data_IF_326848560969
#
_entry.id   IF_326848560969
#
_cell.length_a   1.000
_cell.length_b   1.000
_cell.length_c   1.000
_cell.angle_alpha   90.00
_cell.angle_beta   90.00
_cell.angle_gamma   90.00
#
_symmetry.space_group_name_H-M   'P 1'
#
loop_
_entity.id
_entity.type
_entity.pdbx_description
1 polymer ?
#
# COMPACT_ATOMS: atom_id res chain seq x y z
N UNK A 1 -15.91 -10.12 -14.89
CA UNK A 1 -14.54 -9.73 -15.74
C UNK A 1 -12.96 -10.07 -15.57
N UNK A 2 -12.16 -10.41 -16.93
CA UNK A 2 -10.89 -10.89 -17.02
C UNK A 2 -9.75 -10.08 -16.71
N UNK A 3 -8.77 -10.22 -16.25
CA UNK A 3 -7.84 -9.85 -15.99
C UNK A 3 -7.31 -8.53 -16.85
N UNK A 4 -7.30 -8.98 -18.31
CA UNK A 4 -7.02 -8.01 -19.05
C UNK A 4 -7.42 -6.70 -19.08
N UNK A 5 -9.19 -6.47 -18.83
CA UNK A 5 -9.65 -5.16 -18.77
C UNK A 5 -8.73 -3.84 -17.57
N UNK A 6 -8.41 -4.78 -16.34
CA UNK A 6 -7.26 -4.06 -15.20
C UNK A 6 -5.82 -3.23 -16.66
N UNK A 7 -5.33 -4.34 -16.88
CA UNK A 7 -4.30 -4.01 -17.64
C UNK A 7 -4.32 -3.27 -18.71
N UNK A 8 -5.63 -3.30 -19.36
CA UNK A 8 -5.87 -2.39 -20.81
C UNK A 8 -6.05 -0.82 -19.80
N UNK A 9 -6.90 -0.72 -18.52
CA UNK A 9 -7.13 -0.04 -17.97
C UNK A 9 -5.76 0.89 -17.41
N UNK A 10 -4.75 0.45 -16.71
CA UNK A 10 -3.79 0.98 -16.45
C UNK A 10 -3.16 1.46 -17.73
N UNK A 11 -2.66 0.97 -18.63
CA UNK A 11 -1.83 1.38 -20.08
C UNK A 11 -2.99 2.51 -20.69
N UNK A 12 -3.85 2.68 -21.11
CA UNK A 12 -4.38 3.82 -21.33
C UNK A 12 -4.83 5.08 -20.35
N UNK A 13 -4.41 4.70 -19.19
CA UNK A 13 -3.75 5.52 -18.53
C UNK A 13 -2.47 6.72 -18.74
N UNK A 14 -1.39 5.78 -19.54
CA UNK A 14 -0.21 6.23 -19.22
C UNK A 14 -0.24 7.45 -20.69
N UNK A 15 -1.01 7.42 -21.95
CA UNK A 15 -1.07 8.41 -22.48
C UNK A 15 -1.47 9.57 -21.66
N UNK A 16 -2.61 9.59 -20.92
CA UNK A 16 -2.95 10.86 -20.09
C UNK A 16 -2.51 11.93 -19.16
N UNK A 17 -1.24 10.88 -18.76
CA UNK A 17 -0.31 11.51 -17.82
C UNK A 17 0.69 11.54 -18.75
N UNK A 18 1.69 11.02 -19.65
CA UNK A 18 2.17 11.56 -20.37
C UNK A 18 2.14 13.21 -21.36
N UNK A 19 1.03 13.39 -21.16
CA UNK A 19 0.14 14.68 -22.33
C UNK A 19 -0.21 15.44 -21.22
N UNK A 20 0.18 15.35 -19.84
CA UNK A 20 -0.73 16.07 -19.09
C UNK A 20 0.22 17.77 -19.22
N UNK A 21 1.74 17.60 -18.93
CA UNK A 21 2.13 18.28 -18.87
C UNK A 21 2.74 19.38 -20.17
N UNK A 22 2.03 19.00 -21.13
CA UNK A 22 1.38 19.92 -22.59
C UNK A 22 0.11 20.69 -22.75
N UNK A 23 -1.19 19.89 -22.16
CA UNK A 23 -1.92 20.31 -21.81
C UNK A 23 -2.60 21.65 -21.23
N UNK A 24 -3.59 22.50 -21.46
CA UNK A 24 -4.07 23.73 -20.31
C UNK A 24 -4.98 22.67 -19.34
N UNK A 25 -5.28 21.69 -19.17
CA UNK A 25 -6.02 21.06 -18.57
C UNK A 25 -5.03 19.80 -17.82
N UNK A 26 -3.66 20.20 -17.27
CA UNK A 26 -2.97 19.47 -16.57
C UNK A 26 -3.94 18.81 -15.29
N UNK A 27 -4.32 19.58 -14.42
CA UNK A 27 -5.02 19.02 -13.49
C UNK A 27 -6.40 18.18 -13.99
N UNK A 28 -6.99 18.02 -14.76
CA UNK A 28 -7.94 16.99 -15.53
C UNK A 28 -7.44 15.79 -15.66
N UNK A 29 -6.02 16.02 -16.48
CA UNK A 29 -5.61 14.88 -17.51
C UNK A 29 -4.77 13.59 -16.19
N UNK A 30 -3.90 14.61 -14.69
CA UNK A 30 -3.24 14.21 -13.83
C UNK A 30 -4.10 13.41 -13.33
N UNK A 31 -5.55 14.11 -12.72
CA UNK A 31 -6.67 13.09 -11.97
C UNK A 31 -6.72 12.10 -12.18
N UNK A 32 -7.42 11.93 -13.88
CA UNK A 32 -8.01 10.80 -14.52
C UNK A 32 -7.10 9.88 -14.66
N UNK A 33 -6.10 10.40 -15.37
CA UNK A 33 -4.63 9.07 -15.38
C UNK A 33 -4.41 8.54 -14.03
N UNK A 34 -4.49 9.15 -12.90
CA UNK A 34 -3.42 8.74 -11.89
C UNK A 34 -5.46 7.54 -11.19
N UNK A 35 -6.38 8.40 -11.35
CA UNK A 35 -7.39 7.38 -10.75
C UNK A 35 -7.84 6.32 -11.08
N UNK A 36 -7.44 6.11 -12.91
CA UNK A 36 -7.58 5.15 -13.69
C UNK A 36 -6.59 4.24 -13.52
N UNK A 37 -5.02 4.83 -13.49
CA UNK A 37 -4.21 3.37 -12.95
C UNK A 37 -3.75 3.09 -11.90
N UNK A 38 -4.43 4.09 -10.69
CA UNK A 38 -3.89 3.13 -9.55
C UNK A 38 -5.23 2.40 -9.09
N UNK A 39 -6.55 2.48 -9.62
CA UNK A 39 -7.69 1.95 -9.70
C UNK A 39 -7.51 0.34 -10.43
N UNK A 40 -6.74 0.26 -11.74
CA UNK A 40 -7.02 -0.43 -12.09
C UNK A 40 -5.60 -1.33 -11.82
N UNK A 41 -4.65 -0.80 -11.35
CA UNK A 41 -3.79 -1.46 -10.82
C UNK A 41 -4.03 -2.33 -9.08
N UNK A 42 -4.28 -1.58 -8.21
CA UNK A 42 -5.24 -1.81 -7.11
C UNK A 42 -6.18 -3.38 -7.40
N UNK A 43 -7.12 -3.27 -7.67
CA UNK A 43 -8.39 -4.45 -8.80
C UNK A 43 -7.54 -5.51 -9.32
N UNK A 44 -6.43 -5.26 -10.40
CA UNK A 44 -5.48 -6.48 -10.80
C UNK A 44 -4.91 -6.81 -9.74
N UNK A 45 -4.51 -6.40 -8.88
CA UNK A 45 -3.72 -6.53 -7.36
C UNK A 45 -4.18 -7.71 -6.30
N UNK A 46 -5.05 -7.23 -6.14
CA UNK A 46 -6.51 -7.76 -5.37
C UNK A 46 -7.14 -8.95 -6.49
N UNK A 47 -7.34 -8.82 -7.45
CA UNK A 47 -7.92 -10.35 -8.22
C UNK A 47 -7.07 -11.41 -8.27
N UNK A 48 -5.67 -11.26 -8.42
CA UNK A 48 -4.75 -12.06 -9.10
C UNK A 48 -3.87 -12.55 -7.21
N UNK A 49 -2.84 -11.77 -7.07
CA UNK A 49 -1.29 -11.78 -5.68
C UNK A 49 -2.77 -11.97 -4.98
N UNK A 50 -3.47 -11.17 -4.67
CA UNK A 50 -4.27 -11.31 -3.14
C UNK A 50 -5.57 -11.63 -3.05
N UNK A 51 -5.77 -12.53 -4.26
CA UNK A 51 -7.24 -13.31 -3.87
C UNK A 51 -7.49 -14.32 -2.71
N UNK A 52 -6.33 -14.97 -2.60
CA UNK A 52 -6.33 -15.51 -1.02
C UNK A 52 -6.33 -14.99 0.07
N UNK A 53 -5.43 -13.82 0.50
CA UNK A 53 -5.71 -13.31 1.82
C UNK A 53 -7.09 -12.33 2.24
N UNK A 54 -7.00 -11.69 0.34
CA UNK A 54 -8.65 -11.25 0.89
C UNK A 54 -9.67 -12.03 1.09
N UNK A 55 -9.79 -13.03 0.28
CA UNK A 55 -11.02 -14.15 0.74
C UNK A 55 -10.86 -14.76 2.13
N UNK A 56 -9.67 -15.11 2.39
CA UNK A 56 -9.73 -15.23 3.77
C UNK A 56 -10.19 -14.45 4.79
N UNK A 57 -9.81 -13.05 4.73
CA UNK A 57 -10.52 -12.10 5.23
C UNK A 57 -12.01 -11.60 5.41
N UNK A 58 -12.24 -12.16 3.97
CA UNK A 58 -13.65 -11.90 4.13
C UNK A 58 -14.35 -13.59 4.77
N UNK A 59 -13.93 -15.06 4.95
CA UNK A 59 -14.45 -15.63 5.22
C UNK A 59 -14.44 -15.75 6.95
N UNK A 60 -13.37 -14.58 7.46
CA UNK A 60 -13.27 -14.17 9.07
C UNK A 60 -13.62 -13.09 9.12
N UNK A 61 -14.97 -12.63 8.61
CA UNK A 61 -15.11 -10.85 9.06
C UNK A 61 -15.52 -10.88 10.82
N UNK A 62 -14.86 -10.46 11.53
CA UNK A 62 -15.61 -9.89 12.94
C UNK A 62 -15.33 -8.50 13.64
N UNK A 63 -15.82 -8.24 14.14
CA UNK A 63 -14.90 -7.29 15.30
C UNK A 63 -13.73 -6.67 15.36
N UNK A 64 -12.90 -8.25 15.90
CA UNK A 64 -11.37 -7.85 15.96
C UNK A 64 -10.83 -7.64 14.37
N UNK A 65 -11.27 -8.14 13.61
CA UNK A 65 -10.41 -8.09 11.97
C UNK A 65 -10.72 -6.85 11.59
N UNK A 66 -12.42 -6.31 11.76
CA UNK A 66 -12.57 -4.98 11.80
C UNK A 66 -11.55 -3.85 12.46
N UNK A 67 -11.22 -4.22 13.32
CA UNK A 67 -9.81 -3.14 14.66
C UNK A 67 -9.30 -3.01 13.94
N UNK A 68 -8.75 -4.13 13.76
CA UNK A 68 -6.99 -5.04 13.17
C UNK A 68 -7.03 -3.77 11.68
N UNK A 69 -7.47 -4.11 10.82
CA UNK A 69 -7.74 -3.57 9.80
C UNK A 69 -7.70 -1.85 9.55
N UNK A 70 -8.66 -1.40 10.29
CA UNK A 70 -9.42 0.29 10.28
C UNK A 70 -7.85 0.59 11.44
N UNK A 71 -7.64 0.15 12.07
CA UNK A 71 -6.84 0.46 13.25
C UNK A 71 -5.74 1.01 12.69
N UNK A 72 -5.00 -0.52 11.50
CA UNK A 72 -4.03 -0.19 11.27
C UNK A 72 -3.90 0.80 9.89
N UNK A 73 -4.71 1.24 9.67
CA UNK A 73 -4.88 1.52 8.29
C UNK A 73 -4.89 3.72 8.75
N UNK A 74 -5.56 3.55 9.92
CA UNK A 74 -5.76 5.10 10.69
C UNK A 74 -4.03 5.17 11.21
N UNK A 75 -3.54 4.00 12.04
CA UNK A 75 -2.23 4.02 12.46
C UNK A 75 -1.69 4.54 11.08
N UNK A 76 -1.19 3.99 10.09
CA UNK A 76 -0.30 4.06 8.87
C UNK A 76 -0.77 5.34 8.20
N UNK A 77 -2.24 6.29 7.99
CA UNK A 77 -2.28 7.18 7.31
C UNK A 77 -1.85 8.56 8.23
N UNK A 78 -2.65 8.21 9.39
CA UNK A 78 -2.52 9.25 10.46
C UNK A 78 -1.13 9.54 11.01
N UNK A 79 -0.73 8.56 12.19
CA UNK A 79 -0.09 8.48 13.14
C UNK A 79 1.53 8.57 12.49
N UNK A 80 1.89 7.99 11.60
CA UNK A 80 3.04 8.05 11.00
C UNK A 80 3.20 9.46 10.34
N UNK A 81 2.35 10.06 9.54
CA UNK A 81 2.51 11.33 9.40
C UNK A 81 2.41 12.47 10.24
N UNK A 82 1.79 12.29 11.18
CA UNK A 82 2.16 13.12 12.29
C UNK A 82 3.51 12.80 12.77
N UNK A 83 4.06 11.47 13.19
CA UNK A 83 5.09 11.22 13.98
C UNK A 83 6.55 12.09 12.90
N UNK A 84 6.32 11.59 11.93
CA UNK A 84 7.20 12.41 10.86
C UNK A 84 7.20 13.77 10.90
N UNK A 85 6.41 14.43 10.71
CA UNK A 85 6.28 16.25 10.77
C UNK A 85 6.65 15.87 12.26
N UNK A 86 6.75 15.23 13.21
CA UNK A 86 7.50 16.08 14.55
C UNK A 86 9.01 16.02 14.17
N UNK A 87 9.35 14.82 13.74
CA UNK A 87 10.73 14.42 13.61
C UNK A 87 10.77 15.75 12.74
N UNK A 88 10.95 16.00 11.56
CA UNK A 88 11.66 17.03 11.21
C UNK A 88 11.45 18.20 11.20
N UNK A 89 9.94 18.78 12.29
CA UNK A 89 10.03 19.94 12.85
C UNK A 89 11.46 19.57 13.78
N UNK A 90 11.24 18.89 14.63
CA UNK A 90 12.58 19.08 15.78
C UNK A 90 13.79 18.90 15.35
N UNK A 91 14.12 18.41 13.75
CA UNK A 91 15.08 18.50 12.77
C UNK A 91 15.51 20.23 12.47
N UNK A 92 14.73 20.49 11.73
CA UNK A 92 14.77 21.58 10.69
C UNK A 92 13.84 22.52 11.13
N UNK A 93 13.29 22.99 12.44
CA UNK A 93 12.47 23.95 12.89
C UNK A 93 11.60 23.98 12.13
N UNK A 94 10.28 24.76 12.34
CA UNK A 94 9.13 25.14 11.62
C UNK A 94 8.76 24.75 10.31
N UNK A 95 8.29 23.93 9.92
CA UNK A 95 8.27 23.73 8.81
C UNK A 95 7.30 23.98 7.75
N UNK A 96 5.62 24.34 8.58
CA UNK A 96 4.79 25.01 8.34
C UNK A 96 3.94 25.43 9.03
N UNK A 97 2.90 26.70 8.84
CA UNK A 97 1.79 26.63 9.73
C UNK A 97 0.88 26.61 9.33
N UNK A 98 0.00 26.31 10.26
CA UNK A 98 -1.73 26.03 9.23
C UNK A 98 -2.43 26.81 10.17
N UNK A 99 -3.03 27.72 9.69
CA UNK A 99 -3.65 29.07 10.58
C UNK A 99 -5.23 28.31 10.49
N UNK A 100 -5.78 27.83 9.83
CA UNK A 100 -7.21 27.12 9.96
C UNK A 100 -7.05 25.67 9.17
N UNK A 101 -8.03 24.76 10.06
CA UNK A 101 -8.27 23.37 9.64
C UNK A 101 -8.62 23.80 8.02
N UNK A 102 -8.08 23.03 7.23
CA UNK A 102 -8.52 22.22 5.79
C UNK A 102 -8.45 21.27 5.14
N UNK A 103 -9.12 20.56 4.15
CA UNK A 103 -8.71 19.41 3.28
C UNK A 103 -9.07 19.92 2.01
N UNK A 104 -8.04 19.40 1.19
CA UNK A 104 -7.56 19.68 -0.40
C UNK A 104 -7.21 18.99 -1.39
N UNK A 105 -7.70 18.53 -2.45
CA UNK A 105 -7.12 17.78 -3.31
C UNK A 105 -6.46 18.60 -4.14
N UNK A 106 -4.76 18.32 -3.75
CA UNK A 106 -3.65 19.44 -4.86
C UNK A 106 -3.19 18.26 -5.79
N UNK A 107 -2.81 18.79 -6.82
CA UNK A 107 -2.10 17.83 -8.37
C UNK A 107 -0.61 19.06 -8.22
N UNK A 108 0.40 18.56 -7.96
CA UNK A 108 1.49 19.36 -8.27
C UNK A 108 2.34 19.04 -10.22
N UNK A 109 2.11 20.23 -10.93
CA UNK A 109 2.57 19.84 -12.06
C UNK A 109 3.90 19.70 -12.31
N UNK A 110 4.30 18.59 -13.05
CA UNK A 110 5.32 18.38 -13.11
C UNK A 110 6.48 18.33 -14.97
N UNK A 111 7.22 19.19 -15.13
CA UNK A 111 7.43 19.45 -16.43
C UNK A 111 8.98 18.98 -16.38
N UNK A 112 9.44 19.25 -18.32
CA UNK A 112 8.57 18.85 -19.27
C UNK A 112 8.20 17.34 -19.24
N UNK A 113 7.04 17.36 -20.44
CA UNK A 113 7.00 15.96 -21.08
C UNK A 113 8.03 15.30 -20.81
N UNK A 114 7.81 13.46 -20.61
CA UNK A 114 8.74 12.41 -20.39
C UNK A 114 8.26 11.67 -19.67
N UNK A 115 8.77 10.52 -19.90
CA UNK A 115 8.60 9.61 -19.15
C UNK A 115 8.80 9.40 -17.44
N UNK A 116 9.88 10.31 -17.00
CA UNK A 116 10.08 10.53 -15.88
C UNK A 116 8.99 11.49 -15.02
N UNK A 117 9.07 12.55 -15.91
CA UNK A 117 7.72 13.20 -15.00
C UNK A 117 6.11 12.47 -15.20
N UNK A 118 5.72 11.63 -16.53
CA UNK A 118 4.80 10.72 -16.34
C UNK A 118 5.20 9.71 -14.82
N UNK A 119 5.85 9.28 -14.43
CA UNK A 119 6.23 8.58 -13.68
C UNK A 119 6.10 9.15 -12.18
N UNK A 120 6.70 10.02 -12.14
CA UNK A 120 6.60 11.35 -10.97
C UNK A 120 5.22 11.08 -10.80
N UNK A 121 4.40 11.59 -11.57
CA UNK A 121 3.16 12.35 -11.65
C UNK A 121 2.15 11.11 -11.04
N UNK A 122 2.53 9.50 -11.32
CA UNK A 122 1.80 8.38 -10.84
C UNK A 122 2.51 8.45 -9.50
N UNK A 123 3.41 8.74 -8.50
CA UNK A 123 4.02 8.43 -7.68
C UNK A 123 3.02 9.53 -6.54
N UNK A 124 2.96 10.72 -6.98
CA UNK A 124 2.72 11.64 -6.41
C UNK A 124 1.25 12.63 -6.53
N UNK A 125 1.09 12.66 -7.61
CA UNK A 125 -0.25 12.99 -7.79
C UNK A 125 -1.99 12.18 -8.03
N UNK A 126 -2.86 12.61 -8.08
CA UNK A 126 -3.28 13.70 -7.42
C UNK A 126 -3.01 13.15 -5.40
N UNK A 127 -2.46 14.06 -4.74
CA UNK A 127 -2.70 14.52 -3.48
C UNK A 127 -3.45 14.91 -2.71
N UNK A 128 -4.23 13.85 -1.46
CA UNK A 128 -5.40 14.56 -0.31
C UNK A 128 -4.18 15.09 0.69
N UNK A 129 -4.65 16.31 0.72
CA UNK A 129 -3.64 16.94 1.42
C UNK A 129 -4.77 17.62 2.56
N UNK A 130 -4.25 17.22 3.80
CA UNK A 130 -5.12 18.03 5.13
C UNK A 130 -4.14 18.45 6.44
N UNK A 131 -4.61 19.59 6.93
CA UNK A 131 -3.94 19.94 7.48
C UNK A 131 -4.74 20.78 8.16
N UNK A 132 -4.44 20.84 9.76
CA UNK A 132 -4.71 21.43 11.13
C UNK A 132 -3.95 22.37 12.32
N UNK A 133 -4.20 23.14 12.75
CA UNK A 133 -3.51 24.11 13.22
C UNK A 133 -2.75 23.32 14.72
N UNK A 134 -1.68 23.93 15.37
CA UNK A 134 -1.18 25.30 14.12
C UNK A 134 -0.17 24.25 13.27
N UNK A 135 0.57 23.22 13.15
CA UNK A 135 1.71 22.26 13.14
C UNK A 135 1.29 21.18 12.04
N UNK A 136 0.29 20.73 11.96
CA UNK A 136 -0.33 19.25 11.19
C UNK A 136 -0.61 19.17 9.62
N UNK A 137 0.18 18.77 9.56
CA UNK A 137 -0.25 18.44 7.36
C UNK A 137 -0.12 16.71 7.53
N UNK A 138 -0.76 15.85 6.21
CA UNK A 138 -1.12 14.94 6.20
C UNK A 138 -0.99 15.56 4.58
N UNK A 139 -0.26 14.64 4.01
CA UNK A 139 -0.57 14.67 2.31
C UNK A 139 -0.26 12.85 1.89
N UNK A 140 -1.67 12.85 1.30
CA UNK A 140 -1.45 11.34 0.66
C UNK A 140 -1.67 10.93 -0.42
N UNK A 141 -0.68 10.71 -1.78
CA UNK A 141 -1.04 10.25 -2.64
C UNK A 141 -1.68 9.02 -3.47
N UNK A 142 -2.27 9.02 -4.32
CA UNK A 142 -2.86 8.20 -4.44
C UNK A 142 -2.59 6.27 -4.55
N UNK A 143 -0.80 6.84 -4.51
CA UNK A 143 0.41 5.72 -4.65
C UNK A 143 0.05 5.19 -3.08
N UNK A 144 0.64 6.51 -1.87
CA UNK A 144 0.53 5.66 -0.97
C UNK A 144 -0.50 5.14 -0.40
N UNK A 145 -2.08 5.93 -0.66
CA UNK A 145 -3.22 5.54 -0.54
C UNK A 145 -3.63 4.27 -0.94
N UNK A 146 -3.40 3.50 -1.99
CA UNK A 146 -3.37 2.17 -2.91
C UNK A 146 -1.95 1.24 -2.34
N UNK A 147 -1.01 1.79 -2.05
CA UNK A 147 0.00 0.68 -1.18
C UNK A 147 -0.45 0.30 0.02
N UNK A 148 -0.81 1.56 1.09
CA UNK A 148 -1.36 1.40 2.37
C UNK A 148 -2.43 0.39 2.59
N UNK A 149 -3.17 0.27 1.65
CA UNK A 149 -4.42 -0.55 1.43
C UNK A 149 -4.07 -2.12 0.77
N UNK A 150 -3.15 -2.27 0.45
CA UNK A 150 -3.02 -3.24 0.07
C UNK A 150 -1.74 -4.29 1.16
N UNK A 151 -1.16 -3.27 1.91
CA UNK A 151 -0.40 -3.37 2.73
C UNK A 151 -1.05 -3.57 4.24
N UNK A 152 -2.18 -3.05 4.45
CA UNK A 152 -3.27 -2.99 5.71
C UNK A 152 -3.87 -4.58 5.31
N UNK A 153 -4.76 -4.62 4.20
CA UNK A 153 -5.53 -6.26 3.83
C UNK A 153 -4.42 -7.56 4.43
N UNK A 154 -2.58 -6.89 4.11
CA UNK A 154 -1.85 -8.53 4.40
C UNK A 154 -1.59 -8.23 5.56
N UNK A 155 -1.22 -7.37 5.83
CA UNK A 155 -1.09 -7.23 7.72
C UNK A 155 -2.01 -8.17 8.73
N UNK A 156 -3.47 -7.37 8.48
CA UNK A 156 -4.80 -8.24 8.48
C UNK A 156 -5.11 -9.80 8.47
N UNK A 157 -4.47 -10.09 7.66
CA UNK A 157 -4.68 -11.44 7.18
C UNK A 157 -3.64 -12.22 7.86
N UNK A 158 -2.42 -11.76 7.75
CA UNK A 158 -1.34 -12.35 8.51
C UNK A 158 -1.76 -12.64 9.96
N UNK A 159 -2.02 -11.27 10.38
CA UNK A 159 -2.49 -11.86 12.32
C UNK A 159 -3.37 -12.65 12.37
N UNK A 160 -4.45 -12.32 11.82
CA UNK A 160 -5.61 -13.62 11.78
C UNK A 160 -4.81 -15.10 11.41
N UNK A 161 -4.35 -15.08 10.56
CA UNK A 161 -3.63 -16.91 10.34
C UNK A 161 -2.72 -16.89 11.88
N UNK A 162 -1.86 -15.81 12.30
CA UNK A 162 -1.11 -15.91 13.26
C UNK A 162 -1.54 -15.98 14.75
N UNK A 163 -3.07 -15.58 14.71
CA UNK A 163 -3.79 -15.62 16.01
C UNK A 163 -4.50 -17.03 15.92
N UNK A 164 -4.82 -17.82 14.63
CA UNK A 164 -5.30 -19.10 14.21
C UNK A 164 -4.39 -20.07 15.03
N UNK A 165 -3.36 -20.15 14.38
CA UNK A 165 -1.62 -20.89 15.27
C UNK A 165 -0.98 -20.69 16.13
N UNK A 166 -1.80 -19.71 16.85
CA UNK A 166 -1.22 -19.15 18.69
C UNK A 166 -1.76 -20.18 19.52
N UNK A 167 -3.43 -20.22 18.35
CA UNK A 167 -4.07 -21.42 19.54
C UNK A 167 -4.05 -22.88 19.81
N UNK A 168 -2.62 -22.67 18.41
CA UNK A 168 -2.50 -24.73 18.85
C UNK A 168 -0.98 -24.76 19.16
N UNK A 169 -0.19 -23.68 18.66
CA UNK A 169 1.42 -23.61 18.90
C UNK A 169 1.55 -22.09 19.94
N UNK A 170 2.09 -22.98 20.66
CA UNK A 170 2.74 -21.41 22.15
C UNK A 170 3.72 -21.17 21.49
N UNK A 171 3.70 -20.35 20.42
CA UNK A 171 4.58 -19.60 19.70
C UNK A 171 4.86 -18.15 19.83
N UNK A 172 5.80 -17.85 20.79
CA UNK A 172 5.77 -16.47 21.08
C UNK A 172 6.64 -16.13 20.02
N UNK A 173 7.28 -16.65 18.98
CA UNK A 173 8.43 -16.12 18.16
C UNK A 173 7.44 -16.02 16.90
N UNK A 174 6.30 -16.11 16.53
CA UNK A 174 5.75 -15.91 15.42
C UNK A 174 4.80 -14.89 14.98
N UNK A 175 4.95 -14.17 16.43
CA UNK A 175 3.91 -12.67 16.18
C UNK A 175 5.07 -11.72 15.95
N UNK A 176 6.31 -11.82 16.59
CA UNK A 176 7.46 -10.85 15.91
C UNK A 176 7.50 -10.27 14.41
N UNK A 177 7.36 -11.26 13.43
CA UNK A 177 7.35 -10.35 12.12
C UNK A 177 6.17 -9.56 11.52
N UNK A 178 5.04 -9.95 12.08
CA UNK A 178 3.97 -8.61 11.65
C UNK A 178 4.08 -7.25 12.38
N UNK A 179 4.83 -7.61 13.64
CA UNK A 179 5.23 -6.08 14.16
C UNK A 179 6.01 -5.17 13.88
N UNK A 180 7.11 -6.08 13.61
CA UNK A 180 8.40 -5.62 12.59
C UNK A 180 7.96 -5.17 11.63
N UNK A 181 7.07 -5.99 10.49
CA UNK A 181 6.08 -5.09 9.50
C UNK A 181 5.30 -3.80 10.08
N UNK A 182 4.85 -3.86 10.77
CA UNK A 182 4.38 -2.78 11.14
C UNK A 182 4.93 -1.43 11.74
N UNK A 183 6.04 -1.69 12.31
CA UNK A 183 7.09 -0.78 12.50
C UNK A 183 8.01 -0.31 11.69
N UNK A 184 8.35 -1.63 10.60
CA UNK A 184 9.34 -1.01 9.11
C UNK A 184 8.17 -0.22 8.26
N UNK A 185 6.85 -0.28 8.03
CA UNK A 185 6.02 -0.23 7.17
C UNK A 185 5.73 1.10 7.36
N UNK A 186 6.08 1.52 8.50
CA UNK A 186 5.09 3.17 8.66
C UNK A 186 5.50 4.32 8.11
N UNK A 187 6.75 4.22 7.46
CA UNK A 187 7.68 5.47 7.40
C UNK A 187 7.60 5.11 5.36
N UNK A 188 6.67 4.42 5.06
CA UNK A 188 6.70 4.25 3.71
C UNK A 188 5.70 4.93 2.54
N UNK A 189 4.32 5.69 3.56
CA UNK A 189 3.29 6.56 3.01
C UNK A 189 3.77 7.74 3.22
N UNK A 190 4.32 8.71 3.23
CA UNK A 190 4.04 10.34 3.95
C UNK A 190 5.02 10.57 2.52
N UNK A 191 4.59 11.75 2.01
CA UNK A 191 5.28 12.25 0.96
C UNK A 191 6.09 13.59 1.48
N UNK A 192 7.27 13.03 2.21
CA UNK A 192 8.52 13.60 2.62
C UNK A 192 9.18 14.18 1.66
N UNK A 193 9.07 14.01 0.14
CA UNK A 193 10.36 14.48 -0.31
C UNK A 193 9.30 15.93 -0.71
N UNK A 194 8.13 15.94 -0.78
CA UNK A 194 7.31 16.82 -1.31
C UNK A 194 6.87 18.27 0.03
N UNK A 195 6.86 17.75 1.17
CA UNK A 195 7.24 18.37 2.30
C UNK A 195 8.16 19.52 2.22
N UNK A 196 9.46 18.77 1.84
CA UNK A 196 10.78 18.80 2.12
C UNK A 196 10.93 20.46 0.90
N UNK A 197 10.32 19.68 0.10
CA UNK A 197 10.92 20.62 -1.30
C UNK A 197 10.05 21.68 -1.31
N UNK A 198 8.39 22.28 -0.67
CA UNK A 198 7.81 23.18 -0.73
C UNK A 198 8.27 24.55 0.89
N UNK A 199 8.37 23.53 1.50
CA UNK A 199 8.54 24.40 2.81
C UNK A 199 9.74 24.84 3.33
N UNK A 200 10.56 24.69 2.42
CA UNK A 200 12.39 25.20 3.17
C UNK A 200 12.97 26.06 2.23
N UNK A 201 13.38 26.98 1.85
CA UNK A 201 14.62 27.46 0.93
C UNK A 201 16.27 26.81 1.63
N UNK A 202 16.65 26.36 2.62
CA UNK A 202 17.31 25.60 3.20
C UNK A 202 17.54 24.19 3.28
N UNK A 203 16.31 23.68 2.58
CA UNK A 203 16.04 22.34 2.68
C UNK A 203 16.64 22.10 0.86
N UNK A 204 16.24 22.84 0.08
CA UNK A 204 17.50 23.10 -1.11
C UNK A 204 19.10 22.73 -0.74
N UNK A 205 19.32 23.16 0.51
CA UNK A 205 20.52 22.84 0.74
C UNK A 205 20.94 20.83 1.56
N UNK A 206 19.95 20.68 1.99
CA UNK A 206 19.73 19.46 2.16
C UNK A 206 19.19 18.29 1.46
N UNK A 207 18.71 18.90 0.46
CA UNK A 207 18.17 18.08 -1.09
C UNK A 207 19.43 18.57 -2.40
N UNK A 208 20.27 19.30 -1.94
CA UNK A 208 21.55 19.25 -2.96
C UNK A 208 22.84 18.43 -2.65
N UNK A 209 22.44 17.57 -1.41
CA UNK A 209 23.42 16.55 -1.51
C UNK A 209 22.68 15.34 -2.14
N UNK A 210 23.68 15.18 -3.04
CA UNK A 210 22.63 13.68 -4.07
C UNK A 210 22.48 12.42 -3.24
N UNK A 211 22.88 12.61 -1.86
CA UNK A 211 22.69 10.69 -1.81
C UNK A 211 21.48 10.80 -0.81
N UNK A 212 20.92 11.88 0.18
CA UNK A 212 19.94 11.43 1.04
C UNK A 212 18.95 12.32 0.83
N UNK A 213 18.46 13.06 -0.29
CA UNK A 213 17.23 13.12 -1.32
C UNK A 213 16.98 12.12 -2.32
N UNK A 214 17.92 11.33 -2.71
CA UNK A 214 17.63 9.92 -3.80
C UNK A 214 17.01 8.95 -2.91
N UNK A 215 18.10 8.70 -1.50
CA UNK A 215 17.45 7.51 -0.68
C UNK A 215 15.74 7.72 -0.07
N UNK A 216 15.93 8.95 0.33
CA UNK A 216 14.48 8.99 0.70
C UNK A 216 13.05 8.76 0.14
N UNK A 217 13.60 9.61 -1.35
CA UNK A 217 12.72 9.49 -1.97
C UNK A 217 12.44 7.85 -2.93
N UNK A 218 13.49 7.32 -3.01
CA UNK A 218 13.96 5.52 -3.01
C UNK A 218 13.12 4.76 -2.08
N UNK A 219 13.42 5.27 -0.61
CA UNK A 219 12.64 4.51 0.46
C UNK A 219 11.33 4.46 -0.07
N UNK A 220 10.79 5.92 0.10
CA UNK A 220 9.05 6.27 -0.28
C UNK A 220 8.28 5.24 -1.47
N UNK A 221 9.33 5.40 -2.78
CA UNK A 221 8.69 4.70 -4.12
C UNK A 221 9.03 2.69 -3.54
N UNK A 222 10.00 2.14 -3.18
CA UNK A 222 10.47 0.99 -3.04
C UNK A 222 10.48 0.07 -1.54
N UNK A 223 10.39 1.27 -0.58
CA UNK A 223 10.13 0.20 0.31
C UNK A 223 8.01 -0.49 0.48
N UNK A 224 7.25 0.51 0.46
CA UNK A 224 5.93 -0.23 0.01
C UNK A 224 5.69 -1.74 -0.57
N UNK A 225 6.40 -1.49 -1.92
CA UNK A 225 6.46 -3.12 -3.07
C UNK A 225 6.87 -3.88 -1.96
N UNK A 226 7.77 -3.50 -1.32
CA UNK A 226 9.05 -4.32 -0.90
C UNK A 226 8.29 -5.32 0.81
N UNK A 227 7.42 -4.52 1.02
CA UNK A 227 6.87 -4.27 2.57
C UNK A 227 5.84 -5.19 2.25
N UNK A 228 5.24 -5.39 1.38
CA UNK A 228 3.70 -5.59 0.56
C UNK A 228 4.56 -7.20 0.19
N UNK A 229 5.01 -7.49 -0.17
CA UNK A 229 6.06 -8.70 -0.82
C UNK A 229 6.34 -9.02 0.17
N UNK A 230 7.22 -9.08 1.03
CA UNK A 230 7.40 -9.77 2.27
C UNK A 230 6.17 -10.08 3.00
N UNK A 231 4.94 -9.17 3.35
CA UNK A 231 4.28 -9.65 4.13
C UNK A 231 3.23 -10.85 3.24
N UNK A 232 2.74 -10.61 1.92
CA UNK A 232 2.56 -11.60 1.12
C UNK A 232 3.27 -12.97 1.24
N UNK A 233 4.61 -12.79 1.20
CA UNK A 233 5.53 -14.24 1.44
C UNK A 233 4.77 -14.86 3.00
N UNK A 234 4.77 -14.21 3.53
CA UNK A 234 5.03 -14.32 5.10
C UNK A 234 3.84 -15.00 5.13
N UNK A 235 2.82 -14.46 4.47
CA UNK A 235 0.90 -15.30 4.65
C UNK A 235 1.18 -16.54 3.96
N UNK A 236 1.99 -16.35 2.91
CA UNK A 236 2.05 -18.23 2.02
C UNK A 236 2.42 -19.39 2.80
N UNK A 237 3.79 -18.48 3.73
CA UNK A 237 4.22 -19.84 4.29
C UNK A 237 3.67 -19.89 5.49
N UNK A 238 2.76 -19.12 6.49
CA UNK A 238 1.77 -19.84 7.28
C UNK A 238 0.43 -20.17 6.59
N UNK A 239 0.64 -20.43 5.11
CA UNK A 239 -0.58 -21.47 4.60
C UNK A 239 -0.43 -22.63 3.64
N UNK A 240 -0.26 -23.82 4.94
CA UNK A 240 0.07 -25.00 4.41
C UNK A 240 -0.14 -25.13 2.99
N UNK A 241 0.48 -25.94 1.98
CA UNK A 241 -0.11 -26.30 0.56
C UNK A 241 0.32 -27.90 1.18
N UNK A 242 -1.38 -28.30 0.88
CA UNK A 242 -1.48 -29.79 1.13
C UNK A 242 -0.81 -29.97 0.18
N UNK A 243 0.34 -31.16 0.84
CA UNK A 243 1.68 -32.03 -0.02
C UNK A 243 0.61 -32.78 -1.09
N UNK A 244 1.07 -32.75 -2.41
CA UNK A 244 0.78 -33.47 -3.71
C UNK A 244 0.32 -34.61 -3.51
N UNK A 245 0.94 -35.33 -2.41
CA UNK A 245 0.81 -36.90 -2.46
C UNK A 245 -0.15 -37.04 -1.32
N UNK A 246 -0.95 -36.11 -1.09
CA UNK A 246 -2.12 -36.44 -0.27
C UNK A 246 -2.99 -35.85 -1.17
N UNK A 247 -3.11 -35.89 -2.28
CA UNK A 247 -3.90 -35.38 -3.32
C UNK A 247 -4.44 -36.89 -4.47
N UNK A 248 -3.90 -37.55 -4.23
CA UNK A 248 -3.68 -38.80 -5.12
C UNK A 248 -4.70 -39.80 -3.98
N UNK A 249 -5.48 -39.52 -3.11
CA UNK A 249 -6.59 -40.56 -2.46
C UNK A 249 -7.58 -40.50 -3.11
N UNK A 250 -8.34 -39.71 -3.70
CA UNK A 250 -9.84 -40.05 -4.19
C UNK A 250 -10.70 -40.90 -5.60
N UNK A 251 -9.45 -41.24 -6.23
CA UNK A 251 -9.86 -42.01 -7.24
C UNK A 251 -9.74 -43.79 -7.12
N UNK A 252 -9.46 -44.00 -6.21
CA UNK A 252 -9.30 -45.45 -5.91
C UNK A 252 -10.42 -46.15 -4.64
N UNK A 253 -11.79 -44.93 -4.84
CA UNK A 253 -12.30 -45.94 -3.34
C UNK A 253 -13.90 -46.09 -4.15
N UNK A 254 -14.32 -46.26 -5.04
CA UNK A 254 -15.63 -46.44 -5.85
C UNK A 254 -15.26 -47.95 -6.46
N UNK A 255 -14.39 -48.63 -6.41
CA UNK A 255 -14.75 -49.86 -7.00
C UNK A 255 -14.94 -51.31 -6.10
N UNK A 256 -14.94 -51.21 -4.74
CA UNK A 256 -15.26 -52.30 -4.20
C UNK A 256 -16.12 -52.64 -3.22
N UNK A 257 -17.56 -52.10 -3.43
CA UNK A 257 -18.56 -52.28 -2.33
C UNK A 257 -19.25 -53.00 -2.99
N UNK A 258 -19.23 -53.93 -4.17
CA UNK A 258 -20.32 -54.90 -4.80
C UNK A 258 -20.02 -56.17 -4.96
N UNK A 259 -20.41 -57.06 -3.94
CA UNK A 259 -20.07 -58.75 -3.33
C UNK A 259 -20.07 -58.36 -1.90
N UNK A 260 -20.98 -59.30 -1.57
CA UNK A 260 -21.63 -60.25 -1.67
C UNK A 260 -22.79 -60.37 -0.51
N UNK A 261 -23.82 -60.00 -0.53
CA UNK A 261 -24.87 -60.92 0.07
C UNK A 261 -25.44 -61.43 -0.19
N UNK A 262 -25.48 -62.94 -0.54
CA UNK A 262 -26.24 -64.00 -0.68
C UNK A 262 -26.41 -65.15 0.69
N UNK A 263 -27.40 -65.42 0.61
CA UNK A 263 -27.73 -66.76 1.59
C UNK A 263 -27.40 -67.23 3.04
#
# INVERSE_FOLDING_TARGET
MKSYYYIAGAMLSLPLLYEAPTSTHYFLYSLLGNLLFWWSLVALVLKTALHKPLSYIRGNISKFTLGVFIGYLSLHYLVYSIALERILTGLFGKLFSVSSPFLTLQVTPFYPMGPYSTLVNLIFNPSIVIGFPPNYYIELSFYAISMGLLIAILVTANLLKVREMTRVVKAKVIVLAPLLGVLGGGSCCVSIPILLATSIPAANLILTSPIGDSGLLLAYVVLPPITALALKLNYDSLSPRVPKDMRMGKDMRMGELKFKKRD
#
